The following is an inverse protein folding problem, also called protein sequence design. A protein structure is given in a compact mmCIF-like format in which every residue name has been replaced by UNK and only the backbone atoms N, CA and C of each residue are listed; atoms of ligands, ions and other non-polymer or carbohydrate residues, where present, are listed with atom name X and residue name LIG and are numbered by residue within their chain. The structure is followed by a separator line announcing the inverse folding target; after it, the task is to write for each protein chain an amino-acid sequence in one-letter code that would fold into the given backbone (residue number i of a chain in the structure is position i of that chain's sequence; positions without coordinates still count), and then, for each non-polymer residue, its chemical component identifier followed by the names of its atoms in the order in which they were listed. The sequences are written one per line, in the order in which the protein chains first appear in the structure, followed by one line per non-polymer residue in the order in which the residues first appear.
data_IF_781928165754
#
_entry.id   IF_781928165754
#
_cell.length_a   1.000
_cell.length_b   1.000
_cell.length_c   1.000
_cell.angle_alpha   90.00
_cell.angle_beta   90.00
_cell.angle_gamma   90.00
#
_symmetry.space_group_name_H-M   'P 1'
#
loop_
_entity.id
_entity.type
_entity.pdbx_description
1 polymer ?
#
# COMPACT_ATOMS: atom_id res chain seq x y z
N UNK A 1 -2.49 25.97 11.43
CA UNK A 1 -4.13 25.79 11.52
C UNK A 1 -4.37 26.58 10.34
N UNK A 2 -4.79 25.64 8.96
CA UNK A 2 -5.03 25.99 7.79
C UNK A 2 -5.93 24.79 7.40
N UNK A 3 -6.82 25.80 7.12
CA UNK A 3 -8.53 25.09 6.25
C UNK A 3 -8.40 23.72 5.95
N UNK A 4 -8.31 22.75 6.91
CA UNK A 4 -8.65 21.65 5.76
C UNK A 4 -10.40 21.44 5.39
N UNK A 5 -10.84 21.70 4.87
CA UNK A 5 -11.73 21.27 4.14
C UNK A 5 -11.41 19.86 3.60
N UNK A 6 -13.25 19.05 4.66
CA UNK A 6 -12.80 17.60 4.19
C UNK A 6 -13.02 17.38 3.56
N UNK A 7 -11.82 17.23 1.65
CA UNK A 7 -12.84 16.75 0.58
C UNK A 7 -13.31 15.44 0.75
N UNK A 8 -14.64 14.90 0.67
CA UNK A 8 -15.50 13.91 0.54
C UNK A 8 -15.15 13.00 -1.13
N UNK A 9 -14.61 12.20 -1.05
CA UNK A 9 -14.60 11.10 -2.08
C UNK A 9 -15.60 11.32 -3.27
N UNK A 10 -14.99 11.47 -4.30
CA UNK A 10 -16.32 11.55 -5.64
C UNK A 10 -16.12 10.39 -6.99
N UNK A 11 -16.31 9.97 -7.64
CA UNK A 11 -16.21 9.03 -8.65
C UNK A 11 -14.66 9.38 -9.53
N UNK A 12 -14.70 10.91 -9.02
CA UNK A 12 -13.20 11.36 -9.63
C UNK A 12 -12.56 11.86 -8.68
N UNK A 13 -12.21 12.33 -7.39
CA UNK A 13 -11.66 12.55 -6.61
C UNK A 13 -11.23 11.21 -5.55
N UNK A 14 -9.76 11.63 -4.83
CA UNK A 14 -9.43 10.66 -4.16
C UNK A 14 -8.73 11.68 -3.24
N UNK A 15 -9.37 12.19 -1.86
CA UNK A 15 -8.51 12.58 -1.29
C UNK A 15 -6.93 12.44 -0.55
N UNK A 16 -7.14 11.24 -0.32
CA UNK A 16 -5.90 10.21 0.20
C UNK A 16 -4.78 10.11 -0.58
N UNK A 17 -4.66 10.10 -2.06
CA UNK A 17 -3.99 10.07 -2.76
C UNK A 17 -3.39 11.74 -3.05
N UNK A 18 -4.56 12.29 -3.50
CA UNK A 18 -3.69 14.03 -3.42
C UNK A 18 -3.03 14.19 -2.70
N UNK A 19 -3.96 13.58 -0.97
CA UNK A 19 -2.80 13.96 0.10
C UNK A 19 -1.27 13.63 -0.22
N UNK A 20 -0.93 12.58 -0.42
CA UNK A 20 0.12 11.87 -0.54
C UNK A 20 1.14 12.53 -1.99
N UNK A 21 0.03 12.94 -3.25
CA UNK A 21 1.07 13.84 -3.92
C UNK A 21 1.76 14.89 -3.64
N UNK A 22 0.42 15.94 -2.49
CA UNK A 22 1.28 17.00 -2.11
C UNK A 22 2.34 16.32 -1.17
N UNK A 23 2.63 15.71 -0.66
CA UNK A 23 3.80 15.52 0.66
C UNK A 23 4.97 14.99 -0.41
N UNK A 24 5.00 14.65 -1.04
CA UNK A 24 5.63 13.68 -2.18
C UNK A 24 6.07 14.61 -2.99
N UNK A 25 5.32 15.70 -3.10
CA UNK A 25 6.00 17.31 -4.29
C UNK A 25 6.87 18.18 -3.19
N UNK A 26 6.31 18.01 -2.27
CA UNK A 26 7.05 18.73 -0.71
C UNK A 26 7.95 18.27 -0.32
N UNK A 27 8.39 17.14 -0.59
CA UNK A 27 9.54 16.11 0.32
C UNK A 27 10.09 15.19 -0.49
N UNK A 28 10.58 15.69 -1.85
CA UNK A 28 11.00 15.01 -2.72
C UNK A 28 12.57 14.10 -2.77
N UNK A 29 11.98 12.72 -2.61
CA UNK A 29 13.31 11.97 -2.35
C UNK A 29 12.96 11.71 -0.94
N UNK A 30 12.61 11.77 0.13
CA UNK A 30 12.44 11.51 2.16
C UNK A 30 12.13 10.33 2.04
N UNK A 31 10.69 9.91 1.46
CA UNK A 31 10.27 8.44 1.41
C UNK A 31 11.45 7.44 1.14
N UNK A 32 12.48 7.82 0.25
CA UNK A 32 13.44 6.93 0.36
C UNK A 32 14.75 6.81 1.87
N UNK A 33 15.41 7.87 1.72
CA UNK A 33 16.12 8.72 2.14
C UNK A 33 16.33 8.03 3.61
N UNK A 34 14.98 8.31 4.28
CA UNK A 34 14.64 7.92 5.48
C UNK A 34 15.37 6.59 6.13
N UNK A 35 15.62 5.93 4.93
CA UNK A 35 16.60 4.72 5.12
C UNK A 35 18.00 4.42 5.11
N UNK A 36 19.07 5.81 4.47
CA UNK A 36 19.73 5.48 4.09
C UNK A 36 20.52 5.36 5.55
N UNK A 37 21.64 4.49 5.24
CA UNK A 37 22.31 3.82 6.31
C UNK A 37 23.32 5.79 6.90
N UNK A 38 23.66 6.55 6.41
CA UNK A 38 24.54 7.37 6.37
C UNK A 38 23.97 8.56 6.82
N UNK A 39 22.33 8.58 6.93
CA UNK A 39 21.46 9.44 7.76
C UNK A 39 21.74 9.37 9.19
N UNK A 40 21.70 10.64 9.72
CA UNK A 40 22.27 10.51 10.88
C UNK A 40 20.91 10.30 11.68
N UNK A 41 20.78 10.17 13.16
CA UNK A 41 19.40 9.62 13.47
C UNK A 41 18.40 10.94 13.77
N UNK A 42 18.74 11.84 14.10
CA UNK A 42 17.60 13.24 14.57
C UNK A 42 17.14 13.51 12.91
N UNK A 43 18.01 13.72 11.66
CA UNK A 43 17.50 13.58 10.23
C UNK A 43 16.43 12.33 10.10
N UNK A 44 16.61 11.35 10.36
CA UNK A 44 15.87 10.12 9.95
C UNK A 44 14.35 10.25 11.09
N UNK A 45 14.45 10.63 12.18
CA UNK A 45 13.95 10.67 12.97
C UNK A 45 12.38 11.58 12.43
N UNK A 46 13.08 13.18 12.08
CA UNK A 46 12.05 13.98 11.61
C UNK A 46 11.90 13.57 10.31
N UNK A 47 12.17 13.25 9.13
CA UNK A 47 11.46 12.48 8.39
C UNK A 47 10.78 11.30 8.56
N UNK A 48 10.40 10.39 9.31
CA UNK A 48 9.94 9.20 9.54
C UNK A 48 8.49 10.08 10.56
N UNK A 49 8.59 10.97 10.74
CA UNK A 49 7.76 11.72 11.68
C UNK A 49 6.89 12.54 11.18
N UNK A 50 7.20 12.76 9.73
CA UNK A 50 6.22 13.42 8.47
C UNK A 50 5.73 12.61 8.43
N UNK A 51 5.70 11.28 8.31
CA UNK A 51 4.14 10.26 8.19
C UNK A 51 3.09 10.78 9.55
N UNK A 52 2.59 11.50 9.21
CA UNK A 52 1.37 11.53 10.18
C UNK A 52 0.38 10.17 9.73
N UNK A 53 0.49 8.89 11.38
CA UNK A 53 -0.32 7.96 10.96
C UNK A 53 -2.03 8.47 11.21
N UNK A 54 -1.87 9.59 12.04
CA UNK A 54 -3.74 9.71 11.71
C UNK A 54 -4.30 9.71 10.33
N UNK A 55 -3.02 9.67 9.02
CA UNK A 55 -4.09 10.04 7.47
C UNK A 55 -4.05 8.48 7.18
N UNK A 56 -3.38 7.75 8.22
CA UNK A 56 -3.55 6.02 7.24
C UNK A 56 -4.74 5.38 8.19
N UNK A 57 -4.73 5.64 9.44
CA UNK A 57 -5.93 5.75 10.18
C UNK A 57 -7.37 5.81 9.57
N UNK A 58 -7.13 7.26 9.26
CA UNK A 58 -8.38 8.14 8.53
C UNK A 58 -9.01 7.14 7.21
N UNK A 59 -8.07 7.02 6.40
CA UNK A 59 -8.49 6.51 4.58
C UNK A 59 -8.37 5.19 4.96
N UNK A 60 -6.90 4.95 4.95
CA UNK A 60 -6.44 2.88 4.86
C UNK A 60 -4.97 3.03 5.36
N UNK A 61 -4.22 1.91 4.93
CA UNK A 61 -3.01 1.40 5.13
C UNK A 61 -2.33 1.64 3.58
N UNK A 62 -2.88 0.85 3.04
CA UNK A 62 -2.68 1.27 1.57
C UNK A 62 -3.23 2.35 0.73
N UNK A 63 -2.48 2.84 0.03
CA UNK A 63 -3.05 4.13 -0.70
C UNK A 63 -3.71 3.81 -1.95
N UNK A 64 -4.98 3.75 -2.21
CA UNK A 64 -5.62 3.65 -3.53
C UNK A 64 -5.17 4.50 -4.49
N UNK A 65 -4.41 4.31 -5.62
CA UNK A 65 -4.47 4.95 -6.68
C UNK A 65 -5.58 4.63 -7.83
N UNK A 66 -5.71 5.32 -8.86
CA UNK A 66 -6.82 5.21 -9.80
C UNK A 66 -6.35 4.15 -10.49
N UNK A 67 -5.18 3.46 -10.77
CA UNK A 67 -4.90 2.42 -11.62
C UNK A 67 -5.46 1.01 -10.82
N UNK A 68 -5.16 1.40 -9.99
CA UNK A 68 -5.91 0.11 -8.55
C UNK A 68 -7.04 0.03 -8.81
N UNK A 69 -7.92 0.91 -8.61
CA UNK A 69 -9.39 1.11 -8.39
C UNK A 69 -9.98 0.62 -9.71
N UNK A 70 -9.13 0.88 -11.36
CA UNK A 70 -9.88 0.44 -12.51
C UNK A 70 -9.59 -1.45 -12.39
N UNK A 71 -8.40 -1.93 -12.29
CA UNK A 71 -7.93 -2.88 -11.95
C UNK A 71 -9.02 -3.85 -11.22
N UNK A 72 -9.17 -3.44 -10.42
CA UNK A 72 -9.99 -4.12 -9.11
C UNK A 72 -11.49 -4.17 -9.85
N UNK A 73 -12.06 -2.87 -10.35
CA UNK A 73 -13.14 -3.02 -10.98
C UNK A 73 -13.44 -3.91 -12.14
N UNK A 74 -12.35 -3.76 -12.39
CA UNK A 74 -12.48 -4.89 -14.07
C UNK A 74 -13.04 -6.34 -13.30
N UNK A 75 -11.99 -6.39 -12.29
CA UNK A 75 -13.10 -7.97 -11.68
C UNK A 75 -14.11 -8.15 -11.00
N UNK A 76 -14.93 -7.17 -10.66
CA UNK A 76 -15.85 -6.56 -9.61
C UNK A 76 -17.12 -8.27 -10.35
N UNK A 77 -17.90 -8.19 -9.47
CA UNK A 77 -18.49 -7.81 -8.15
C UNK A 77 -17.39 -8.46 -7.18
N UNK A 78 -17.46 -7.24 -5.84
CA UNK A 78 -16.61 -7.61 -4.83
C UNK A 78 -16.80 -8.51 -3.87
N UNK A 79 -15.95 -8.87 -2.56
CA UNK A 79 -16.18 -8.75 -1.55
C UNK A 79 -14.77 -8.42 -1.32
N UNK A 80 -14.89 -7.70 0.04
CA UNK A 80 -13.89 -7.29 0.95
C UNK A 80 -13.46 -7.51 2.35
N UNK A 81 -12.59 -8.21 2.90
CA UNK A 81 -12.54 -8.76 4.24
C UNK A 81 -11.72 -8.00 4.75
N UNK A 82 -11.75 -7.54 6.28
CA UNK A 82 -10.98 -6.05 6.99
C UNK A 82 -11.30 -5.05 6.02
N UNK A 83 -11.96 -4.32 5.67
CA UNK A 83 -12.38 -3.51 4.99
C UNK A 83 -11.81 -1.71 6.22
N UNK A 84 -11.99 -2.02 7.15
CA UNK A 84 -11.74 -0.94 8.33
C UNK A 84 -12.99 -0.34 7.85
N UNK A 85 -12.08 1.15 8.04
CA UNK A 85 -13.53 2.25 7.64
C UNK A 85 -14.23 2.38 6.18
N UNK A 86 -13.66 1.06 5.44
CA UNK A 86 -14.42 0.61 3.84
C UNK A 86 -13.94 2.12 2.77
N UNK A 87 -12.88 2.65 2.87
CA UNK A 87 -12.21 3.57 2.08
C UNK A 87 -11.94 3.21 0.41
N UNK A 88 -11.66 1.93 0.66
CA UNK A 88 -11.22 0.95 -0.79
C UNK A 88 -12.63 0.78 -1.54
N UNK A 89 -13.97 0.21 -0.62
CA UNK A 89 -14.72 0.13 -0.91
C UNK A 89 -16.19 1.21 -1.35
N UNK A 90 -15.38 2.06 -0.86
CA UNK A 90 -16.32 4.01 -0.97
C UNK A 90 -15.54 3.87 -2.35
N UNK A 91 -14.66 4.48 -2.85
CA UNK A 91 -14.19 4.61 -3.97
C UNK A 91 -14.68 4.02 -5.29
N UNK A 92 -14.47 2.32 -4.52
CA UNK A 92 -15.15 1.11 -5.68
C UNK A 92 -16.51 1.31 -5.99
N UNK A 93 -17.15 1.80 -5.08
CA UNK A 93 -18.86 1.88 -5.26
C UNK A 93 -19.11 3.66 -5.73
N UNK A 94 -18.44 4.20 -6.17
CA UNK A 94 -18.28 5.43 -6.64
C UNK A 94 -18.36 5.27 -8.03
N UNK A 95 -17.37 4.10 -8.26
CA UNK A 95 -17.15 3.56 -9.99
C UNK A 95 -18.45 3.04 -10.16
N UNK A 96 -19.46 2.61 -9.41
CA UNK A 96 -20.11 1.53 -9.94
C UNK A 96 -20.17 0.00 -9.90
N UNK A 97 -18.95 0.09 -8.52
CA UNK A 97 -18.59 -1.50 -8.33
C UNK A 97 -19.77 -1.94 -7.11
N UNK A 98 -19.90 -3.19 -7.54
CA UNK A 98 -20.73 -4.19 -6.27
C UNK A 98 -19.84 -4.70 -5.37
N UNK A 99 -19.71 -4.02 -3.94
CA UNK A 99 -18.97 -4.46 -2.94
C UNK A 99 -19.77 -4.48 -1.88
N UNK A 100 -19.62 -5.64 -1.11
CA UNK A 100 -19.72 -6.38 -0.06
C UNK A 100 -18.48 -6.02 1.18
N UNK A 101 -18.63 -5.27 2.08
CA UNK A 101 -17.58 -5.04 2.61
C UNK A 101 -17.73 -6.16 4.16
N UNK A 102 -16.34 -6.40 4.47
CA UNK A 102 -16.61 -6.59 6.15
C UNK A 102 -15.69 -6.50 7.20
N UNK A 103 -16.01 -6.32 7.95
CA UNK A 103 -14.77 -6.06 9.16
C UNK A 103 -15.40 -6.71 10.65
N UNK A 104 -14.49 -7.14 11.50
CA UNK A 104 -14.71 -7.26 12.39
C UNK A 104 -14.80 -6.19 13.55
N UNK A 105 -14.13 -5.22 13.28
CA UNK A 105 -14.70 -3.70 14.15
C UNK A 105 -15.81 -3.01 12.86
N UNK A 106 -16.77 -2.12 13.80
CA UNK A 106 -17.77 -1.73 12.83
C UNK A 106 -18.23 -0.22 13.79
N UNK A 107 -18.53 0.32 13.28
CA UNK A 107 -19.06 1.74 13.64
C UNK A 107 -20.60 1.66 14.88
N UNK A 108 -19.73 1.77 16.01
CA UNK A 108 -20.85 1.62 17.14
C UNK A 108 -20.61 1.05 18.35
N UNK A 109 -19.39 0.05 18.29
CA UNK A 109 -19.00 -1.20 18.71
C UNK A 109 -18.64 0.09 20.12
N UNK A 110 -17.64 0.55 20.29
CA UNK A 110 -17.14 1.25 21.28
C UNK A 110 -17.77 2.03 22.43
N UNK A 111 -19.03 2.56 21.98
CA UNK A 111 -20.23 2.49 22.76
C UNK A 111 -20.74 2.08 23.83
N UNK A 112 -20.53 0.32 23.09
CA UNK A 112 -21.16 -0.61 23.90
C UNK A 112 -20.19 -1.08 25.26
N UNK A 113 -19.20 -1.18 24.79
CA UNK A 113 -18.15 -1.36 25.78
C UNK A 113 -18.09 -0.75 26.90
N UNK A 114 -17.89 0.46 26.95
CA UNK A 114 -17.79 1.46 27.95
C UNK A 114 -19.34 1.35 28.21
N UNK A 115 -20.62 0.72 28.21
CA UNK A 115 -22.05 0.71 28.91
C UNK A 115 -21.96 -0.51 29.83
N UNK A 116 -20.84 -1.51 29.34
CA UNK A 116 -20.64 -2.31 29.85
C UNK A 116 -19.86 -2.21 31.22
N UNK A 117 -18.76 -1.68 30.93
CA UNK A 117 -17.77 -1.11 32.08
C UNK A 117 -18.39 -0.34 32.66
N UNK A 118 -19.77 0.29 32.88
CA UNK A 118 -19.98 1.27 34.16
C UNK A 118 -21.39 0.16 34.52
N UNK A 119 -21.78 -0.62 33.96
CA UNK A 119 -22.53 -1.54 34.59
C UNK A 119 -21.66 -2.67 35.17
N UNK A 120 -21.23 -3.31 34.91
CA UNK A 120 -19.79 -4.14 35.93
C UNK A 120 -19.37 -3.52 37.56
N UNK A 121 -18.78 -2.15 37.19
CA UNK A 121 -18.62 -1.12 38.21
C UNK A 121 -19.67 -1.15 39.35
N UNK A 122 -20.75 -1.16 38.64
CA UNK A 122 -22.37 -0.59 39.97
C UNK A 122 -22.72 -1.75 40.75
N UNK A 123 -22.60 -2.93 40.40
CA UNK A 123 -22.77 -4.60 40.75
C UNK A 123 -21.47 -5.18 42.09
N UNK A 124 -20.26 -4.85 41.92
CA UNK A 124 -19.35 -4.70 42.78
C UNK A 124 -19.44 -4.51 44.64
N UNK A 125 -20.48 -3.12 44.60
CA UNK A 125 -20.57 -2.24 46.09
C UNK A 125 -21.53 -3.29 46.67
N UNK A 126 -21.50 -4.90 47.04
CA UNK A 126 -22.13 -4.79 48.93
C UNK A 126 -21.82 -6.57 48.67
N UNK A 127 -20.70 -6.57 49.68
CA UNK A 127 -21.13 -7.38 50.80
C UNK A 127 -19.29 -7.51 51.42
N UNK A 128 -19.73 -7.31 53.24
CA UNK A 128 -18.49 -6.67 54.06
C UNK A 128 -18.28 -7.76 54.93
N UNK A 129 -17.35 -8.81 55.04
CA UNK A 129 -16.90 -9.27 56.17
C UNK A 129 -17.29 -10.52 56.60
N UNK A 130 -16.55 -11.42 57.49
CA UNK A 130 -16.01 -11.24 58.48
C UNK A 130 -15.31 -12.80 59.07
N UNK A 131 -13.96 -12.57 59.89
CA UNK A 131 -12.90 -13.83 60.32
C UNK A 131 -12.31 -14.82 59.52
N UNK A 132 -11.48 -15.51 59.69
CA UNK A 132 -10.54 -15.13 61.23
C UNK A 132 -9.38 -15.76 61.40
N UNK A 133 -8.05 -15.95 61.32
CA UNK A 133 -6.95 -16.65 62.21
C UNK A 133 -6.70 -17.81 61.96
N UNK A 134 -5.26 -18.22 61.25
CA UNK A 134 -4.59 -18.89 61.58
C UNK A 134 -4.64 -20.15 61.97
N UNK A 135 -3.37 -20.91 61.68
CA UNK A 135 -2.43 -21.94 62.81
C UNK A 135 -1.71 -23.27 62.35
N UNK A 136 -0.84 -23.32 61.62
CA UNK A 136 0.25 -24.46 62.00
C UNK A 136 0.46 -25.92 61.66
N UNK A 137 1.01 -26.27 60.93
CA UNK A 137 2.17 -27.13 61.55
C UNK A 137 2.98 -28.53 60.74
N UNK A 138 4.08 -28.37 60.30
CA UNK A 138 4.46 -29.93 59.72
C UNK A 138 4.31 -30.74 58.99
N UNK A 139 5.44 -31.25 57.56
CA UNK A 139 6.75 -31.50 57.39
C UNK A 139 6.06 -33.01 57.55
N UNK A 140 6.91 -33.74 56.56
CA UNK A 140 7.95 -34.46 56.57
C UNK A 140 8.83 -34.80 55.21
N UNK A 141 10.38 -35.14 55.43
CA UNK A 141 11.40 -35.31 54.74
C UNK A 141 11.19 -36.84 54.46
N UNK A 142 11.66 -37.61 52.97
CA UNK A 142 12.89 -38.33 53.24
C UNK A 142 13.30 -38.63 51.78
N UNK A 143 14.70 -38.51 51.39
CA UNK A 143 15.36 -39.26 50.72
C UNK A 143 15.31 -39.98 49.57
N UNK A 144 16.33 -39.99 48.84
CA UNK A 144 17.22 -40.90 48.24
C UNK A 144 17.98 -40.74 46.98
N UNK A 145 19.14 -40.70 46.28
CA UNK A 145 20.23 -41.13 45.45
C UNK A 145 20.22 -40.24 44.56
N UNK A 146 21.18 -39.46 43.97
CA UNK A 146 22.80 -40.09 43.73
C UNK A 146 23.29 -40.47 42.67
N UNK A 147 24.12 -39.98 42.10
CA UNK A 147 24.94 -38.64 41.68
C UNK A 147 25.44 -38.60 39.96
N UNK A 148 26.97 -37.64 40.09
CA UNK A 148 27.64 -37.50 38.67
C UNK A 148 27.58 -36.51 37.91
N UNK A 149 27.88 -34.92 38.51
CA UNK A 149 29.25 -34.21 37.96
C UNK A 149 29.05 -34.42 36.25
N UNK A 150 28.87 -32.92 35.79
CA UNK A 150 29.10 -32.22 34.95
C UNK A 150 29.27 -30.64 34.37
N UNK A 151 30.19 -30.32 34.70
CA UNK A 151 30.78 -28.84 33.90
C UNK A 151 29.84 -27.50 34.34
N UNK A 152 30.11 -26.60 35.42
CA UNK A 152 29.94 -25.56 35.19
C UNK A 152 30.91 -24.60 34.24
N UNK A 153 29.50 -23.71 33.58
CA UNK A 153 29.74 -23.00 32.83
C UNK A 153 29.71 -21.89 33.26
N UNK A 154 30.33 -20.52 33.68
CA UNK A 154 29.82 -19.01 34.55
C UNK A 154 28.36 -18.58 33.77
N UNK A 155 27.85 -17.92 34.02
CA UNK A 155 26.75 -17.14 34.52
C UNK A 155 26.60 -15.84 33.70
N UNK A 156 26.23 -16.27 32.38
CA UNK A 156 26.22 -14.68 31.59
C UNK A 156 25.05 -14.14 32.08
N UNK A 157 25.04 -12.99 33.22
CA UNK A 157 23.94 -11.99 33.71
C UNK A 157 23.29 -11.63 32.30
N UNK A 158 22.35 -12.07 31.94
CA UNK A 158 21.57 -11.59 30.99
C UNK A 158 20.83 -10.00 31.42
N UNK A 159 21.62 -8.85 30.76
CA UNK A 159 21.31 -7.53 31.24
C UNK A 159 19.59 -7.68 30.58
N UNK A 160 18.37 -8.05 31.51
CA UNK A 160 17.27 -7.33 31.22
C UNK A 160 17.53 -5.75 30.60
N UNK A 161 17.06 -5.88 29.47
CA UNK A 161 16.92 -4.08 29.02
C UNK A 161 15.68 -4.08 29.12
N UNK A 162 15.40 -3.08 30.21
CA UNK A 162 14.09 -2.61 30.56
C UNK A 162 13.60 -1.76 29.52
N UNK A 163 12.72 -2.02 28.33
CA UNK A 163 12.10 -1.55 26.73
C UNK A 163 11.74 -0.27 28.05
N UNK A 164 11.96 1.01 28.00
CA UNK A 164 10.75 2.18 28.88
C UNK A 164 9.65 2.47 27.71
N UNK A 165 8.88 1.74 28.63
CA UNK A 165 7.54 1.93 27.55
C UNK A 165 7.42 3.38 27.24
N UNK A 166 7.37 3.91 25.83
CA UNK A 166 7.64 5.47 25.53
C UNK A 166 5.60 5.46 25.80
N UNK A 167 4.95 6.27 26.52
CA UNK A 167 3.85 6.43 26.28
C UNK A 167 3.52 6.77 25.40
N UNK A 168 2.89 6.36 24.40
CA UNK A 168 2.45 6.19 23.12
C UNK A 168 0.99 7.32 23.61
N UNK A 169 0.95 8.35 22.95
CA UNK A 169 0.04 9.63 22.85
C UNK A 169 -0.94 8.79 22.21
N UNK A 170 -2.05 8.55 23.06
CA UNK A 170 -3.17 8.61 22.89
C UNK A 170 -3.78 9.09 21.41
N UNK A 171 -3.27 9.57 20.22
CA UNK A 171 -4.28 10.38 19.43
C UNK A 171 -5.48 10.01 19.49
N UNK A 172 -6.31 10.83 20.19
CA UNK A 172 -8.02 10.58 19.36
C UNK A 172 -8.17 11.10 18.40
N UNK A 173 -8.40 9.79 17.16
CA UNK A 173 -8.57 10.50 15.68
C UNK A 173 -10.23 9.84 15.92
N UNK A 174 -10.82 11.08 15.62
CA UNK A 174 -12.28 10.63 15.41
C UNK A 174 -12.38 9.66 14.22
N UNK A 175 -12.98 8.94 14.09
CA UNK A 175 -12.76 7.33 13.43
C UNK A 175 -14.05 8.20 12.54
N UNK A 176 -13.64 7.81 10.95
CA UNK A 176 -14.59 8.58 9.88
C UNK A 176 -14.57 6.91 9.29
N UNK A 177 -16.04 6.40 9.08
CA UNK A 177 -16.31 5.18 8.47
C UNK A 177 -17.21 6.22 6.89
N UNK A 178 -16.65 5.46 5.73
CA UNK A 178 -16.45 5.79 4.31
C UNK A 178 -17.96 5.39 3.14
N UNK A 179 -17.66 3.85 4.53
CA UNK A 179 -19.47 3.28 3.49
C UNK A 179 -19.90 2.09 4.75
N UNK A 180 -21.26 1.50 4.48
CA UNK A 180 -21.32 0.36 4.83
C UNK A 180 -20.56 -0.14 4.91
N UNK A 181 -20.23 -1.10 6.45
CA UNK A 181 -19.01 -2.43 6.58
C UNK A 181 -19.80 -3.02 7.23
N UNK A 182 -20.03 -4.13 6.87
CA UNK A 182 -20.87 -5.44 8.00
C UNK A 182 -20.33 -5.94 8.84
N UNK A 183 -20.62 -5.85 10.16
CA UNK A 183 -19.63 -6.64 10.89
C UNK A 183 -19.63 -7.94 10.03
N UNK A 184 -18.49 -8.79 10.41
CA UNK A 184 -18.48 -9.77 9.82
C UNK A 184 -16.99 -10.94 10.33
N UNK A 185 -16.51 -12.29 9.01
CA UNK A 185 -15.39 -12.90 9.96
C UNK A 185 -14.86 -13.30 8.43
N UNK A 186 -13.99 -13.93 8.26
CA UNK A 186 -13.49 -14.84 7.23
C UNK A 186 -14.40 -15.76 6.83
N UNK A 187 -15.38 -16.39 8.02
CA UNK A 187 -16.16 -17.57 7.45
C UNK A 187 -17.14 -17.42 6.72
N UNK A 188 -18.00 -15.72 6.36
CA UNK A 188 -18.43 -15.30 5.78
C UNK A 188 -18.51 -15.31 4.32
N UNK A 189 -16.94 -15.37 3.59
CA UNK A 189 -16.40 -15.34 2.24
C UNK A 189 -17.27 -16.60 1.59
N UNK A 190 -17.52 -18.00 2.38
CA UNK A 190 -18.52 -18.86 1.93
C UNK A 190 -19.17 -18.74 1.47
N UNK A 191 -20.30 -17.90 1.09
CA UNK A 191 -21.29 -17.16 0.99
C UNK A 191 -20.99 -15.99 -0.41
N UNK A 192 -19.41 -15.79 -0.91
CA UNK A 192 -19.73 -14.98 -1.78
C UNK A 192 -18.50 -15.47 -2.93
N UNK A 193 -18.64 -17.20 -3.53
CA UNK A 193 -17.86 -17.58 -4.23
C UNK A 193 -18.11 -16.86 -5.80
N UNK A 194 -19.16 -16.37 -6.19
CA UNK A 194 -18.93 -15.16 -6.85
C UNK A 194 -18.71 -13.85 -7.50
N UNK A 195 -17.88 -13.22 -6.39
CA UNK A 195 -17.36 -12.16 -6.40
C UNK A 195 -15.76 -12.66 -6.07
N UNK A 196 -15.01 -12.03 -6.53
CA UNK A 196 -13.55 -11.88 -6.31
C UNK A 196 -12.85 -11.05 -4.87
N UNK A 197 -11.83 -11.93 -4.20
CA UNK A 197 -11.89 -11.15 -2.88
C UNK A 197 -11.18 -10.08 -2.86
N UNK A 198 -11.17 -9.51 -2.48
CA UNK A 198 -10.31 -8.00 -2.13
C UNK A 198 -10.10 -8.39 -0.88
N UNK A 199 -8.37 -8.63 -0.43
CA UNK A 199 -7.43 -8.23 0.81
C UNK A 199 -6.73 -7.16 0.99
N UNK A 200 -6.51 -5.96 1.73
CA UNK A 200 -5.98 -5.05 1.88
C UNK A 200 -5.32 -5.08 3.40
N UNK A 201 -3.81 -5.31 3.37
CA UNK A 201 -3.34 -5.16 4.82
C UNK A 201 -3.95 -6.57 5.73
N UNK A 202 -4.29 -7.40 5.68
CA UNK A 202 -5.18 -8.14 6.32
C UNK A 202 -4.13 -8.74 7.04
N UNK A 203 -3.51 -8.78 7.71
CA UNK A 203 -2.74 -9.36 9.04
C UNK A 203 -1.69 -7.95 9.54
N UNK A 204 -1.64 -7.02 9.18
CA UNK A 204 -0.69 -5.80 9.66
C UNK A 204 -1.84 -5.37 10.72
N UNK A 205 -1.30 -5.16 12.35
CA UNK A 205 -1.97 -4.61 12.96
C UNK A 205 -3.18 -5.75 13.57
N UNK A 206 -3.23 -6.75 13.60
CA UNK A 206 -4.06 -7.54 14.29
C UNK A 206 -3.61 -7.99 15.37
N UNK A 207 -4.24 -7.99 16.24
CA UNK A 207 -4.13 -8.56 17.93
C UNK A 207 -4.14 -9.64 17.87
N UNK A 208 -4.27 -10.59 17.05
CA UNK A 208 -4.74 -11.84 17.18
C UNK A 208 -3.26 -12.66 16.28
N UNK A 209 -2.96 -13.43 17.27
CA UNK A 209 -1.79 -15.00 16.31
C UNK A 209 -2.30 -15.27 15.28
N UNK A 210 -3.67 -15.14 14.84
CA UNK A 210 -4.34 -15.57 13.62
C UNK A 210 -4.32 -15.19 12.44
N UNK A 211 -3.70 -15.62 11.43
CA UNK A 211 -3.65 -14.42 10.07
C UNK A 211 -5.06 -14.52 9.81
N UNK A 212 -5.70 -13.27 9.68
CA UNK A 212 -6.93 -13.22 8.58
C UNK A 212 -6.73 -13.73 7.48
N UNK A 213 -5.39 -13.44 6.63
CA UNK A 213 -5.39 -13.84 5.33
C UNK A 213 -5.60 -15.05 4.87
N UNK A 214 -4.90 -15.55 5.73
CA UNK A 214 -5.03 -17.07 5.27
C UNK A 214 -6.44 -17.79 5.98
N UNK A 215 -6.88 -17.26 7.14
CA UNK A 215 -8.60 -17.70 6.78
C UNK A 215 -9.39 -17.29 6.21
N UNK A 216 -9.36 -16.01 5.55
CA UNK A 216 -9.90 -15.99 4.11
C UNK A 216 -9.86 -16.65 3.17
N UNK A 217 -8.33 -16.84 2.96
CA UNK A 217 -8.06 -18.00 1.79
C UNK A 217 -8.69 -19.60 1.91
N UNK A 218 -8.48 -19.68 3.01
CA UNK A 218 -9.44 -21.04 3.37
C UNK A 218 -10.91 -20.95 3.83
N UNK A 219 -11.47 -20.03 3.45
CA UNK A 219 -12.55 -20.01 3.17
C UNK A 219 -13.62 -19.89 1.98
N UNK A 220 -12.91 -18.76 0.97
CA UNK A 220 -13.28 -18.10 0.03
C UNK A 220 -13.10 -19.30 -0.93
N UNK A 221 -14.31 -19.54 -1.57
CA UNK A 221 -14.37 -20.60 -2.73
C UNK A 221 -14.33 -19.95 -4.01
N UNK A 222 -14.68 -19.03 -4.34
CA UNK A 222 -14.06 -18.13 -5.55
C UNK A 222 -12.97 -18.56 -5.88
N UNK A 223 -12.61 -17.93 -7.39
CA UNK A 223 -11.97 -18.28 -8.35
C UNK A 223 -10.41 -16.92 -7.93
N UNK A 224 -10.62 -15.76 -7.84
CA UNK A 224 -10.01 -14.84 -8.77
C UNK A 224 -9.54 -14.01 -6.38
N UNK A 225 -8.50 -13.87 -6.50
CA UNK A 225 -8.13 -13.06 -5.21
C UNK A 225 -7.19 -12.05 -5.75
N UNK A 226 -7.64 -10.70 -4.83
CA UNK A 226 -6.69 -9.28 -5.24
C UNK A 226 -6.06 -9.30 -3.69
N UNK A 227 -4.90 -9.12 -3.93
CA UNK A 227 -4.44 -9.03 -2.43
C UNK A 227 -3.46 -7.27 -2.80
N UNK A 228 -3.25 -6.50 -2.08
CA UNK A 228 -3.10 -5.21 -1.86
C UNK A 228 -2.45 -5.53 -0.85
N UNK A 229 -0.57 -5.16 -0.47
CA UNK A 229 0.24 -5.34 0.15
C UNK A 229 1.71 -6.03 -0.32
N UNK A 230 2.69 -6.06 1.05
CA UNK A 230 4.36 -6.41 0.47
C UNK A 230 3.92 -8.07 0.29
N UNK A 231 5.13 -8.78 -0.84
CA UNK A 231 4.72 -10.17 -0.87
C UNK A 231 6.27 -10.37 -0.87
N UNK A 232 6.71 -11.85 -0.65
CA UNK A 232 8.08 -12.45 -0.76
C UNK A 232 9.03 -12.05 -1.28
N UNK A 233 10.09 -11.17 -0.99
CA UNK A 233 11.19 -10.23 -1.47
C UNK A 233 10.74 -8.75 -2.31
N UNK A 234 9.67 -8.47 -1.34
CA UNK A 234 8.95 -7.22 -2.00
C UNK A 234 8.47 -6.36 -0.67
N UNK A 235 9.95 -6.04 0.35
CA UNK A 235 9.56 -5.72 1.44
C UNK A 235 10.89 -4.77 1.93
N UNK A 236 11.25 -3.89 2.46
CA UNK A 236 12.02 -2.73 3.07
C UNK A 236 12.10 -3.68 4.39
N UNK A 237 11.03 -4.33 4.98
CA UNK A 237 11.41 -4.88 6.89
C UNK A 237 12.08 -5.98 6.73
N UNK A 238 13.45 -5.88 7.48
CA UNK A 238 14.13 -7.01 7.98
C UNK A 238 14.07 -7.55 9.51
N UNK A 239 14.16 -8.36 9.77
CA UNK A 239 14.83 -9.50 8.81
C UNK A 239 13.91 -10.37 8.53
N UNK A 240 12.54 -10.24 8.14
CA UNK A 240 11.37 -11.06 7.35
C UNK A 240 11.91 -10.70 5.83
N UNK A 241 11.73 -11.60 5.01
CA UNK A 241 11.63 -11.58 3.52
C UNK A 241 10.25 -11.59 2.95
N UNK A 242 9.08 -11.66 4.13
CA UNK A 242 7.74 -10.96 3.96
C UNK A 242 7.13 -10.54 3.80
N UNK A 243 7.60 -9.21 4.41
CA UNK A 243 6.84 -7.76 4.74
C UNK A 243 5.93 -8.40 5.93
N UNK A 244 5.08 -7.07 6.30
CA UNK A 244 4.45 -6.87 7.64
C UNK A 244 2.64 -7.26 7.34
N UNK A 245 2.22 -7.03 6.23
CA UNK A 245 0.73 -6.49 5.75
C UNK A 245 0.67 -8.01 5.64
N UNK A 246 1.19 -9.36 5.05
CA UNK A 246 0.27 -10.38 5.29
C UNK A 246 1.26 -11.97 5.66
N UNK A 247 0.88 -12.71 6.26
CA UNK A 247 1.52 -13.55 6.56
C UNK A 247 2.59 -14.93 5.54
N UNK A 248 3.25 -15.60 6.20
CA UNK A 248 3.67 -16.33 5.74
C UNK A 248 3.55 -17.46 4.95
N UNK A 249 2.63 -17.89 6.03
CA UNK A 249 1.41 -19.20 5.55
C UNK A 249 0.75 -18.84 4.50
N UNK A 250 0.09 -17.39 4.78
CA UNK A 250 -1.44 -17.08 3.45
C UNK A 250 -0.09 -16.92 2.13
N UNK A 251 0.82 -16.10 2.55
CA UNK A 251 1.68 -15.84 1.04
C UNK A 251 2.12 -17.02 -0.12
N UNK A 252 2.34 -18.74 0.70
CA UNK A 252 2.90 -19.62 0.14
C UNK A 252 1.68 -20.23 -0.31
N UNK A 253 0.73 -20.42 0.66
CA UNK A 253 -0.77 -20.89 0.18
C UNK A 253 -1.07 -20.38 -1.04
N UNK A 254 -1.24 -19.17 -0.80
CA UNK A 254 -1.40 -18.19 -1.92
C UNK A 254 -1.09 -18.74 -3.42
N UNK A 255 -0.14 -18.70 -3.00
CA UNK A 255 1.33 -19.07 -4.26
C UNK A 255 0.60 -21.07 -4.60
N UNK A 256 0.75 -21.11 -3.84
CA UNK A 256 0.46 -22.85 -4.13
C UNK A 256 -0.83 -23.26 -4.98
N UNK A 257 -1.55 -22.41 -4.34
CA UNK A 257 -3.18 -22.83 -5.03
C UNK A 257 -3.83 -21.86 -6.11
N UNK A 258 -2.77 -20.76 -6.37
CA UNK A 258 -3.33 -19.83 -7.31
C UNK A 258 -2.17 -19.21 -8.24
N UNK A 259 -2.03 -19.00 -8.92
CA UNK A 259 -1.26 -18.34 -10.29
C UNK A 259 -1.75 -16.78 -10.03
N UNK A 260 -0.50 -16.07 -9.88
CA UNK A 260 -0.51 -14.56 -10.03
C UNK A 260 -0.69 -14.17 -11.81
N UNK A 261 -1.55 -13.04 -11.83
CA UNK A 261 -2.26 -13.01 -13.31
C UNK A 261 -1.50 -11.26 -13.40
N UNK A 262 -1.35 -10.43 -12.93
CA UNK A 262 -1.01 -9.17 -12.36
C UNK A 262 0.15 -8.98 -11.25
N UNK A 263 0.97 -7.88 -11.06
CA UNK A 263 1.40 -7.28 -10.58
C UNK A 263 1.91 -5.63 -10.88
N UNK A 264 1.47 -4.76 -9.79
CA UNK A 264 1.41 -3.38 -10.23
C UNK A 264 2.13 -2.57 -8.94
N UNK A 265 2.81 -2.20 -8.80
CA UNK A 265 3.53 -1.45 -7.62
C UNK A 265 1.91 -0.52 -7.55
N UNK A 266 2.07 0.19 -6.20
CA UNK A 266 1.21 1.34 -5.26
C UNK A 266 2.06 2.38 -4.90
N UNK A 267 1.74 3.64 -4.72
CA UNK A 267 1.97 4.31 -3.98
C UNK A 267 1.67 3.86 -2.53
N UNK A 268 3.19 4.35 -1.81
CA UNK A 268 3.70 3.67 -0.41
C UNK A 268 4.07 4.63 0.48
N UNK A 269 3.66 4.87 1.29
CA UNK A 269 4.93 4.92 2.76
C UNK A 269 6.28 4.67 2.65
N UNK A 270 6.84 5.03 3.58
CA UNK A 270 8.38 4.75 3.69
C UNK A 270 8.56 3.58 3.98
N UNK A 271 8.09 3.14 5.05
CA UNK A 271 7.81 1.62 6.09
C UNK A 271 7.19 0.56 5.30
N UNK A 272 6.34 0.63 3.78
CA UNK A 272 6.42 -0.34 3.24
C UNK A 272 6.26 -0.28 2.30
N UNK A 273 6.35 -1.28 1.51
CA UNK A 273 6.63 -1.66 -0.63
C UNK A 273 5.00 -2.10 -1.11
N UNK A 274 3.74 -1.24 -1.41
CA UNK A 274 2.79 -1.83 -1.43
C UNK A 274 2.48 -2.28 -2.92
N UNK A 275 2.07 -2.98 -3.34
CA UNK A 275 1.85 -3.97 -4.23
C UNK A 275 0.59 -4.31 -4.71
N UNK A 276 -0.32 -3.63 -5.94
CA UNK A 276 -1.75 -4.59 -5.75
C UNK A 276 -1.04 -6.18 -6.81
N UNK A 277 -1.30 -7.10 -6.36
CA UNK A 277 -1.68 -8.29 -7.32
C UNK A 277 -3.13 -9.29 -7.66
N UNK A 278 -3.00 -9.43 -8.79
CA UNK A 278 -4.74 -10.54 -8.79
C UNK A 278 -4.17 -11.97 -9.27
N UNK A 279 -4.61 -12.58 -8.53
CA UNK A 279 -4.55 -14.16 -8.56
C UNK A 279 -5.51 -14.76 -9.26
N UNK A 280 -5.30 -15.80 -9.51
CA UNK A 280 -6.40 -17.15 -10.13
C UNK A 280 -6.14 -18.05 -9.86
N UNK A 281 -7.22 -18.72 -9.47
CA UNK A 281 -7.10 -20.14 -8.57
C UNK A 281 -6.35 -21.45 -9.76
N UNK A 282 -5.65 -22.19 -9.63
CA UNK A 282 -4.97 -22.52 -10.07
C UNK A 282 -5.40 -24.02 -10.52
N UNK A 283 -5.92 -24.62 -11.97
CA UNK A 283 -6.48 -26.13 -12.00
C UNK A 283 -5.00 -27.02 -11.73
N UNK A 284 -5.04 -27.99 -11.67
CA UNK A 284 -4.52 -28.83 -10.74
C UNK A 284 -4.49 -30.00 -12.11
N UNK A 285 -3.17 -30.59 -13.01
CA UNK A 285 -2.94 -31.87 -13.82
C UNK A 285 -2.59 -32.77 -12.83
N UNK A 286 -2.79 -34.53 -13.36
CA UNK A 286 -2.12 -35.53 -12.98
C UNK A 286 -1.90 -35.56 -14.14
N UNK A 287 0.00 -36.01 -14.44
CA UNK A 287 0.53 -36.37 -15.69
C UNK A 287 1.83 -37.12 -15.12
N UNK A 288 1.84 -38.97 -15.60
CA UNK A 288 2.64 -40.00 -15.32
C UNK A 288 2.81 -39.88 -13.77
N UNK A 289 2.06 -39.83 -13.28
CA UNK A 289 1.78 -40.19 -11.26
C UNK A 289 2.22 -38.51 -10.52
N UNK A 290 2.56 -37.50 -11.20
CA UNK A 290 3.04 -36.46 -11.11
C UNK A 290 1.75 -35.23 -10.93
N UNK A 291 1.30 -34.01 -10.14
CA UNK A 291 0.20 -32.94 -10.04
C UNK A 291 1.48 -31.90 -10.75
N UNK A 292 0.85 -31.05 -11.28
CA UNK A 292 0.99 -30.23 -11.88
C UNK A 292 0.28 -29.09 -11.95
N UNK A 293 0.14 -28.37 -12.11
CA UNK A 293 -0.12 -26.68 -12.61
C UNK A 293 -0.32 -26.38 -14.15
N UNK A 294 -1.84 -26.25 -14.05
CA UNK A 294 -2.07 -25.77 -15.22
C UNK A 294 -2.32 -24.14 -15.56
N UNK A 295 -1.58 -23.50 -15.85
CA UNK A 295 -1.60 -22.04 -15.98
C UNK A 295 -1.91 -21.59 -17.45
N UNK A 296 -2.84 -21.29 -18.12
CA UNK A 296 -3.32 -20.45 -19.69
C UNK A 296 -1.98 -19.82 -19.78
N UNK A 297 -1.78 -20.09 -21.36
CA UNK A 297 -0.66 -19.40 -21.99
C UNK A 297 -0.75 -17.54 -21.47
N UNK A 298 -2.07 -17.31 -21.64
CA UNK A 298 -2.42 -15.56 -21.70
C UNK A 298 -2.65 -15.02 -20.33
N UNK A 299 -2.52 -16.02 -19.32
CA UNK A 299 -2.34 -15.72 -17.77
C UNK A 299 -1.17 -15.65 -17.47
N UNK A 300 0.09 -16.47 -17.63
CA UNK A 300 1.61 -16.07 -17.58
C UNK A 300 2.16 -15.11 -17.30
N UNK A 301 2.58 -14.45 -16.08
CA UNK A 301 2.89 -13.55 -16.08
C UNK A 301 4.72 -13.77 -16.86
N UNK A 302 5.34 -12.18 -17.62
CA UNK A 302 6.76 -12.37 -18.06
C UNK A 302 7.43 -12.18 -17.17
N UNK A 303 8.44 -13.15 -16.61
CA UNK A 303 9.40 -12.99 -15.62
C UNK A 303 10.61 -12.17 -16.34
N UNK A 304 10.66 -11.44 -17.60
CA UNK A 304 11.44 -10.42 -17.62
C UNK A 304 11.57 -9.29 -16.72
N UNK A 305 12.21 -9.30 -15.95
CA UNK A 305 12.33 -8.28 -15.31
C UNK A 305 13.76 -7.27 -14.92
N UNK A 306 14.03 -6.46 -14.48
CA UNK A 306 15.39 -5.86 -15.11
C UNK A 306 15.15 -3.78 -14.22
N UNK A 307 16.11 -3.58 -13.04
CA UNK A 307 16.25 -2.55 -12.00
C UNK A 307 16.82 -1.23 -13.20
N UNK A 308 16.66 -0.21 -13.24
CA UNK A 308 17.12 0.88 -14.01
C UNK A 308 18.92 0.82 -14.34
N UNK A 309 19.75 0.43 -13.17
CA UNK A 309 20.69 -0.22 -13.52
C UNK A 309 20.64 -0.89 -14.38
N UNK A 310 20.48 -2.43 -14.34
CA UNK A 310 20.24 -3.37 -15.10
C UNK A 310 19.90 -3.37 -16.14
N UNK A 311 19.15 -2.59 -16.65
CA UNK A 311 18.17 -3.20 -17.92
C UNK A 311 18.49 -2.96 -19.14
N UNK A 312 20.11 -2.28 -19.29
CA UNK A 312 20.45 -2.55 -20.62
C UNK A 312 21.27 -3.79 -20.82
N UNK A 313 21.33 -5.23 -19.51
CA UNK A 313 21.34 -5.94 -19.75
C UNK A 313 20.55 -7.06 -20.39
N UNK A 314 18.99 -6.76 -20.05
CA UNK A 314 17.65 -7.17 -21.38
C UNK A 314 18.02 -6.51 -23.05
N UNK A 315 19.03 -5.90 -23.33
CA UNK A 315 19.62 -5.80 -24.62
C UNK A 315 20.16 -5.91 -25.56
N UNK A 316 21.41 -6.70 -24.23
CA UNK A 316 22.20 -7.81 -25.13
C UNK A 316 22.12 -8.71 -26.16
N UNK A 317 22.49 -8.58 -27.15
CA UNK A 317 22.16 -9.90 -28.59
C UNK A 317 21.45 -9.04 -29.38
N UNK A 318 20.36 -8.12 -29.25
CA UNK A 318 19.44 -7.35 -30.23
C UNK A 318 20.29 -6.32 -31.67
N UNK A 319 21.64 -6.69 -31.22
CA UNK A 319 22.31 -5.51 -32.53
C UNK A 319 22.23 -7.00 -33.75
N UNK A 320 21.25 -6.49 -34.33
CA UNK A 320 21.35 -7.13 -35.69
C UNK A 320 19.73 -7.62 -36.55
N UNK A 321 18.93 -6.33 -36.15
CA UNK A 321 18.17 -6.05 -37.41
C UNK A 321 17.80 -4.86 -37.19
N UNK A 322 19.15 -3.92 -38.88
CA UNK A 322 19.37 -2.65 -39.49
C UNK A 322 17.47 -2.11 -39.64
N UNK A 323 17.24 -0.97 -38.92
CA UNK A 323 16.06 0.01 -39.82
C UNK A 323 16.72 0.58 -40.71
N UNK A 324 16.37 0.13 -41.95
CA UNK A 324 16.72 1.36 -42.70
C UNK A 324 15.86 1.99 -43.13
N UNK A 325 16.33 3.43 -42.51
CA UNK A 325 15.63 4.70 -42.38
C UNK A 325 17.06 5.26 -43.53
N UNK A 326 16.45 5.95 -44.56
CA UNK A 326 16.32 6.65 -45.62
C UNK A 326 16.90 8.50 -44.69
N UNK A 327 17.88 8.34 -44.29
CA UNK A 327 18.89 9.69 -43.55
C UNK A 327 18.87 10.19 -45.28
N UNK A 328 18.33 11.52 -45.99
CA UNK A 328 18.75 12.46 -46.38
C UNK A 328 20.06 13.05 -46.64
N UNK A 329 21.13 12.79 -47.00
CA UNK A 329 22.42 13.32 -46.78
C UNK A 329 22.09 15.35 -47.07
N UNK A 330 22.54 15.84 -46.04
CA UNK A 330 22.73 17.32 -46.57
C UNK A 330 23.86 17.24 -46.44
N UNK A 331 24.79 17.98 -47.78
CA UNK A 331 26.12 18.07 -48.67
C UNK A 331 26.40 18.84 -48.17
N UNK A 332 27.68 18.70 -47.38
CA UNK A 332 28.25 19.92 -46.45
C UNK A 332 29.45 20.62 -47.91
N UNK A 333 29.48 21.92 -48.19
CA UNK A 333 29.70 22.51 -48.91
C UNK A 333 31.18 22.85 -48.60
N UNK A 334 32.57 22.87 -49.01
CA UNK A 334 33.79 23.46 -48.57
C UNK A 334 33.70 24.40 -49.08
N UNK A 335 34.42 25.22 -47.95
CA UNK A 335 34.58 26.87 -47.88
C UNK A 335 36.30 27.03 -47.05
N UNK A 336 37.26 27.44 -47.55
CA UNK A 336 38.46 27.30 -46.66
C UNK A 336 38.65 28.56 -46.29
N UNK A 337 38.84 28.89 -44.64
CA UNK A 337 39.57 30.04 -44.23
C UNK A 337 41.03 30.16 -44.71
N UNK A 338 40.83 31.37 -45.00
CA UNK A 338 42.26 32.21 -44.90
C UNK A 338 42.32 34.16 -44.69
N UNK A 339 42.95 34.55 -43.33
CA UNK A 339 42.45 35.35 -42.76
C UNK A 339 43.03 36.97 -43.76
N UNK A 340 41.93 38.15 -43.38
CA UNK A 340 42.85 39.12 -42.56
C UNK A 340 41.86 40.52 -42.68
N UNK A 341 42.15 40.85 -41.23
CA UNK A 341 41.49 42.05 -40.64
C UNK A 341 42.47 43.07 -41.29
N UNK A 342 41.70 44.56 -41.08
CA UNK A 342 42.00 45.84 -41.49
C UNK A 342 41.88 46.41 -42.85
N UNK A 343 40.72 47.98 -42.39
CA UNK A 343 40.79 49.39 -43.29
C UNK A 343 39.91 49.02 -43.80
N UNK A 344 39.35 50.73 -42.71
CA UNK A 344 38.63 52.26 -43.42
C UNK A 344 37.70 52.30 -43.84
N UNK A 345 36.72 53.17 -42.98
CA UNK A 345 36.65 54.26 -43.26
C UNK A 345 35.73 54.97 -44.71
N UNK A 346 34.63 56.02 -44.06
CA UNK A 346 33.89 56.70 -45.17
C UNK A 346 32.43 57.02 -45.67
N UNK A 347 31.36 56.93 -45.27
CA UNK A 347 30.69 58.02 -45.71
C UNK A 347 29.56 57.88 -46.62
N UNK A 348 28.37 58.29 -46.06
CA UNK A 348 27.57 59.16 -46.66
C UNK A 348 26.51 58.98 -47.48
N UNK A 349 24.95 59.50 -47.10
CA UNK A 349 23.96 59.64 -47.45
C UNK A 349 22.63 58.70 -47.86
N UNK A 350 21.21 59.05 -46.79
CA UNK A 350 20.00 59.51 -46.85
C UNK A 350 19.40 57.99 -48.07
N UNK A 351 17.85 58.05 -47.92
CA UNK A 351 16.65 58.50 -47.20
C UNK A 351 15.52 57.90 -48.01
N UNK A 352 14.86 58.02 -46.96
CA UNK A 352 13.05 58.11 -47.02
C UNK A 352 12.96 56.70 -46.93
N UNK A 353 11.61 56.55 -46.73
CA UNK A 353 10.35 57.36 -46.10
C UNK A 353 9.27 56.49 -45.13
N UNK A 354 8.83 56.23 -44.84
CA UNK A 354 7.08 56.47 -43.84
C UNK A 354 7.23 55.07 -44.08
N UNK A 355 5.66 54.39 -43.78
CA UNK A 355 4.43 55.23 -42.64
C UNK A 355 3.61 53.45 -42.64
N UNK A 356 3.03 53.89 -41.39
CA UNK A 356 1.97 52.78 -40.78
C UNK A 356 1.02 53.33 -40.64
N UNK A 357 -0.07 52.68 -40.51
CA UNK A 357 -0.99 52.43 -39.48
C UNK A 357 -2.05 52.05 -39.98
N UNK A 358 -2.29 50.84 -39.08
CA UNK A 358 -3.74 49.93 -38.37
C UNK A 358 -5.23 50.22 -38.88
N UNK A 359 -6.01 49.23 -38.32
CA UNK A 359 -7.15 48.90 -37.91
C UNK A 359 -8.28 48.04 -38.95
N UNK A 360 -9.05 47.66 -38.86
CA UNK A 360 -10.35 47.39 -37.87
C UNK A 360 -11.24 46.45 -37.61
N UNK A 361 -11.64 45.51 -36.16
CA UNK A 361 -12.37 45.39 -35.66
C UNK A 361 -14.12 45.20 -36.40
N UNK A 362 -14.68 44.50 -35.97
CA UNK A 362 -16.60 44.62 -35.93
C UNK A 362 -16.77 42.94 -35.67
N UNK A 363 -17.05 42.75 -34.51
CA UNK A 363 -18.81 42.93 -33.94
C UNK A 363 -19.88 42.09 -34.35
N UNK A 364 -20.39 41.87 -33.57
CA UNK A 364 -22.35 41.41 -33.83
C UNK A 364 -22.68 39.94 -33.75
N UNK A 365 -23.19 39.22 -33.48
CA UNK A 365 -24.28 39.60 -32.30
C UNK A 365 -25.57 38.25 -32.51
N UNK A 366 -25.60 38.00 -31.68
CA UNK A 366 -27.06 36.96 -31.46
C UNK A 366 -28.20 35.78 -31.50
N UNK A 367 -28.29 34.98 -30.98
CA UNK A 367 -29.70 33.73 -31.46
C UNK A 367 -29.74 33.16 -30.38
N UNK A 368 -30.94 33.58 -29.39
CA UNK A 368 -31.22 32.46 -28.82
C UNK A 368 -32.61 31.92 -29.36
N UNK A 369 -32.78 30.45 -29.05
CA UNK A 369 -34.19 29.73 -28.94
C UNK A 369 -33.98 28.84 -28.63
N UNK A 370 -35.26 27.88 -27.81
CA UNK A 370 -35.10 26.86 -27.09
C UNK A 370 -36.22 25.41 -27.58
N UNK A 371 -36.25 24.75 -27.17
CA UNK A 371 -37.05 23.17 -26.77
C UNK A 371 -37.67 22.63 -27.67
N UNK A 372 -37.88 21.02 -27.30
CA UNK A 372 -38.85 20.43 -27.37
C UNK A 372 -38.75 19.53 -28.30
N UNK A 373 -38.27 18.29 -28.68
CA UNK A 373 -39.30 17.27 -28.36
C UNK A 373 -38.22 15.68 -28.05
#
# INVERSE_FOLDING_TARGET
MADSEELEPTPTSNPYLDFYRKFVREHPGDLTAVFDPELSDEARSEMYAALDLSVAMKYSWAIPDERALQIIKHYGPIVEMGAGSGYWARLLQLRGVDVVAYDLHVAGEEEEKEQEGDDQEKENGKTAATSGEESHGDAEETQGSGGEEADEEPDEEEEEIEEESEDEEEVEVEQVYWTDVLKGTPKDLRKHADRALFLCYPDDFEDSHESMAMASLCNYAGDTVIHVGELFGQTVCLPGAWGRTSSEEFQTHLATVYHKVLQVPLPSWHSSIDTLTVWKRTKSSITDGAMYAFIPEEERIDLVAASPSTRHLLLLGISGTDPTTTSKSKKRGRGKNKAKQVGDDEDIERSNDEENPKKSATTAKKGKRAKSS
#
